data_IF_470062110291
#
_entry.id   IF_470062110291
#
_cell.length_a   1.000
_cell.length_b   1.000
_cell.length_c   1.000
_cell.angle_alpha   90.00
_cell.angle_beta   90.00
_cell.angle_gamma   90.00
#
_symmetry.space_group_name_H-M   'P 1'
#
loop_
_entity.id
_entity.type
_entity.pdbx_description
1 polymer ?
#
# COMPACT_ATOMS: atom_id res chain seq x y z
N UNK A 1 3.74 -8.77 0.60
CA UNK A 1 3.95 -8.75 2.19
C UNK A 1 4.89 -9.89 2.34
N UNK A 2 4.24 -11.27 2.78
CA UNK A 2 4.81 -12.49 2.88
C UNK A 2 5.86 -12.92 2.32
N UNK A 3 5.78 -12.59 1.00
CA UNK A 3 6.96 -12.97 0.35
C UNK A 3 8.12 -12.53 0.05
N UNK A 4 8.16 -10.61 0.47
CA UNK A 4 9.05 -10.56 0.73
C UNK A 4 9.79 -10.09 1.95
N UNK A 5 8.66 -10.77 3.24
CA UNK A 5 8.78 -10.90 4.66
C UNK A 5 10.04 -12.52 4.61
N UNK A 6 9.71 -12.90 3.66
CA UNK A 6 10.38 -14.45 3.56
C UNK A 6 11.77 -14.26 3.00
N UNK A 7 11.81 -13.62 1.96
CA UNK A 7 13.20 -13.20 1.64
C UNK A 7 14.08 -12.71 2.48
N UNK A 8 13.52 -11.86 3.44
CA UNK A 8 14.04 -11.21 4.89
C UNK A 8 14.52 -12.58 5.55
N UNK A 9 14.19 -13.72 5.70
CA UNK A 9 14.01 -14.18 6.95
C UNK A 9 13.78 -14.46 8.20
N UNK A 10 12.24 -13.49 7.35
CA UNK A 10 11.10 -13.47 8.66
C UNK A 10 10.10 -14.86 8.44
N UNK A 11 10.06 -15.73 9.81
CA UNK A 11 9.02 -17.07 9.73
C UNK A 11 7.66 -16.46 9.79
N UNK A 12 7.18 -16.77 8.43
CA UNK A 12 5.85 -16.39 8.47
C UNK A 12 4.35 -17.51 8.85
N UNK A 13 3.66 -16.97 9.52
CA UNK A 13 3.13 -18.41 9.70
C UNK A 13 2.07 -19.15 8.94
N UNK A 14 1.24 -19.61 9.21
CA UNK A 14 -0.14 -20.39 8.31
C UNK A 14 -1.66 -19.28 8.11
N UNK A 15 -1.31 -18.81 9.46
CA UNK A 15 -2.71 -17.48 8.84
C UNK A 15 -2.12 -16.44 8.03
N UNK A 16 -0.98 -16.26 7.92
CA UNK A 16 -0.49 -15.06 6.87
C UNK A 16 -0.52 -15.62 5.45
N UNK A 17 -0.17 -17.14 5.12
CA UNK A 17 -0.75 -17.94 3.88
C UNK A 17 -2.21 -17.59 3.37
N UNK A 18 -2.98 -18.19 4.56
CA UNK A 18 -4.34 -18.31 4.20
C UNK A 18 -4.58 -17.24 3.96
N UNK A 19 -4.43 -16.01 4.82
CA UNK A 19 -5.16 -14.34 4.48
C UNK A 19 -4.57 -14.27 3.37
N UNK A 20 -3.19 -14.44 2.94
CA UNK A 20 -2.55 -13.77 1.43
C UNK A 20 -3.58 -14.88 0.09
N UNK A 21 -3.66 -15.95 0.20
CA UNK A 21 -5.04 -16.68 -0.23
C UNK A 21 -6.04 -15.76 -0.66
N UNK A 22 -6.54 -15.67 -0.05
CA UNK A 22 -7.90 -15.04 0.39
C UNK A 22 -8.25 -13.74 0.10
N UNK A 23 -6.86 -12.98 0.26
CA UNK A 23 -6.58 -11.73 -0.32
C UNK A 23 -6.84 -11.78 -1.87
N UNK A 24 -5.95 -12.62 -2.67
CA UNK A 24 -5.38 -13.09 -4.40
C UNK A 24 -6.68 -13.03 -4.78
N UNK A 25 -7.49 -14.23 -4.00
CA UNK A 25 -8.78 -14.18 -4.59
C UNK A 25 -9.78 -13.23 -4.63
N UNK A 26 -9.87 -12.66 -3.32
CA UNK A 26 -10.58 -11.42 -3.28
C UNK A 26 -10.35 -10.09 -4.54
N UNK A 27 -9.02 -9.79 -5.01
CA UNK A 27 -8.60 -9.29 -5.59
C UNK A 27 -8.79 -9.45 -7.14
N UNK A 28 -8.78 -11.09 -7.30
CA UNK A 28 -9.07 -11.80 -8.95
C UNK A 28 -10.33 -11.24 -9.06
N UNK A 29 -11.84 -11.48 -7.84
CA UNK A 29 -13.09 -11.40 -8.09
C UNK A 29 -13.31 -9.61 -8.59
N UNK A 30 -12.41 -8.54 -7.74
CA UNK A 30 -12.38 -7.16 -8.22
C UNK A 30 -12.16 -7.16 -9.50
N UNK A 31 -10.62 -7.59 -9.87
CA UNK A 31 -10.37 -6.93 -11.23
C UNK A 31 -10.78 -8.05 -12.76
N UNK A 32 -10.50 -8.94 -12.09
CA UNK A 32 -11.16 -10.56 -13.47
C UNK A 32 -12.98 -9.61 -13.72
N UNK A 33 -12.69 -9.22 -15.03
CA UNK A 33 -14.06 -9.02 -15.87
C UNK A 33 -14.46 -10.23 -17.28
N UNK A 34 -15.34 -10.38 -17.51
CA UNK A 34 -15.95 -11.22 -18.14
C UNK A 34 -15.34 -11.89 -19.53
N UNK A 35 -13.86 -10.71 -19.90
CA UNK A 35 -12.77 -10.87 -20.78
C UNK A 35 -11.78 -10.99 -19.79
N UNK A 36 -11.03 -12.29 -19.83
CA UNK A 36 -9.47 -12.61 -19.29
C UNK A 36 -8.96 -12.36 -20.24
N UNK A 37 -7.94 -10.96 -20.27
CA UNK A 37 -7.26 -10.46 -20.74
C UNK A 37 -6.31 -9.75 -19.84
N UNK A 38 -4.83 -10.21 -19.79
CA UNK A 38 -3.96 -9.73 -19.02
C UNK A 38 -3.44 -8.45 -19.89
N UNK A 39 -3.65 -7.14 -19.69
CA UNK A 39 -3.10 -6.08 -20.17
C UNK A 39 -1.49 -6.31 -19.78
N UNK A 40 -0.80 -5.32 -20.93
CA UNK A 40 0.53 -5.31 -21.03
C UNK A 40 1.23 -4.22 -19.67
N UNK A 41 0.28 -3.27 -19.27
CA UNK A 41 0.11 -2.43 -17.69
C UNK A 41 0.03 -3.35 -16.72
N UNK A 42 -0.19 -4.50 -16.58
CA UNK A 42 -0.56 -5.55 -15.41
C UNK A 42 1.27 -6.19 -15.14
N UNK A 43 1.56 -6.58 -16.37
CA UNK A 43 3.24 -6.70 -15.44
C UNK A 43 3.96 -5.16 -15.11
N UNK A 44 3.53 -4.19 -15.20
CA UNK A 44 4.13 -2.92 -14.86
C UNK A 44 3.66 -2.92 -13.52
N UNK A 45 2.65 -2.84 -13.10
CA UNK A 45 2.15 -3.08 -11.99
C UNK A 45 2.02 -4.10 -11.20
N UNK A 46 2.28 -5.38 -11.35
CA UNK A 46 3.07 -6.22 -10.59
C UNK A 46 4.52 -5.63 -10.05
N UNK A 47 5.54 -5.38 -11.08
CA UNK A 47 6.50 -4.70 -10.98
C UNK A 47 6.60 -4.08 -9.88
N UNK A 48 5.57 -2.84 -10.00
CA UNK A 48 5.31 -1.25 -8.90
C UNK A 48 5.12 -2.05 -7.58
N UNK A 49 3.79 -2.98 -7.29
CA UNK A 49 3.80 -3.41 -6.20
C UNK A 49 4.91 -4.60 -5.64
N UNK A 50 6.11 -5.24 -6.23
CA UNK A 50 7.02 -5.25 -5.60
C UNK A 50 8.20 -4.45 -4.78
N UNK A 51 8.22 -3.81 -6.18
CA UNK A 51 9.57 -2.31 -5.48
C UNK A 51 8.65 -1.39 -4.17
N UNK A 52 7.14 -0.75 -4.46
CA UNK A 52 6.20 -0.72 -3.19
C UNK A 52 6.54 -1.37 -2.47
N UNK A 53 6.31 -2.92 -2.34
CA UNK A 53 6.38 -3.70 -1.09
C UNK A 53 7.97 -3.42 -0.31
N UNK A 54 8.88 -3.67 -0.96
CA UNK A 54 10.09 -3.23 -0.49
C UNK A 54 10.55 -1.85 0.29
N UNK A 55 9.39 -1.08 -0.24
CA UNK A 55 10.01 0.27 -0.11
C UNK A 55 9.49 0.59 1.48
N UNK A 56 8.16 0.07 1.46
CA UNK A 56 7.46 0.28 2.64
C UNK A 56 8.13 -0.83 4.22
N UNK A 57 8.72 -1.78 3.81
CA UNK A 57 9.74 -2.37 4.93
C UNK A 57 11.06 -0.96 5.14
N UNK A 58 11.51 -1.23 4.19
CA UNK A 58 12.49 -0.03 3.70
C UNK A 58 12.25 1.18 5.23
N UNK A 59 11.41 1.66 4.68
CA UNK A 59 10.59 3.35 5.57
C UNK A 59 10.49 2.23 6.81
N UNK A 60 9.61 1.28 7.07
CA UNK A 60 9.92 1.23 8.96
C UNK A 60 11.49 0.58 8.86
N UNK A 61 11.84 0.54 8.17
CA UNK A 61 13.21 -0.05 9.35
C UNK A 61 14.02 1.65 9.53
N UNK A 62 13.74 2.80 8.57
CA UNK A 62 14.78 3.15 8.68
C UNK A 62 13.59 4.39 9.48
N UNK A 63 12.30 4.30 9.87
CA UNK A 63 11.98 5.29 10.63
C UNK A 63 11.88 4.90 12.27
N UNK A 64 11.96 3.68 11.94
CA UNK A 64 13.11 3.12 13.91
C UNK A 64 14.37 4.03 13.77
N UNK A 65 15.05 4.20 12.96
CA UNK A 65 16.21 4.94 13.45
C UNK A 65 16.74 5.97 12.80
N UNK A 66 15.61 7.02 12.50
CA UNK A 66 15.82 8.66 12.20
C UNK A 66 14.70 9.28 12.41
N UNK A 67 14.75 10.46 12.64
CA UNK A 67 13.66 11.06 12.56
C UNK A 67 12.36 10.70 11.13
N UNK A 68 11.19 10.02 11.38
CA UNK A 68 10.39 9.81 10.53
C UNK A 68 10.34 11.34 9.68
N UNK A 69 10.12 12.45 10.43
CA UNK A 69 9.49 13.78 9.80
C UNK A 69 10.52 13.93 8.57
N UNK A 70 12.20 13.84 9.03
CA UNK A 70 13.20 14.34 7.74
C UNK A 70 13.01 13.28 7.32
N UNK A 71 13.08 12.14 7.09
CA UNK A 71 12.87 11.72 6.08
C UNK A 71 11.91 11.28 5.06
N UNK A 72 11.12 11.41 5.49
CA UNK A 72 9.68 11.82 4.52
C UNK A 72 9.66 12.88 4.01
N UNK A 73 10.25 13.97 4.58
CA UNK A 73 10.26 15.29 3.96
C UNK A 73 11.40 14.92 2.79
N UNK A 74 12.70 14.56 2.63
CA UNK A 74 13.60 14.63 1.89
C UNK A 74 13.56 13.34 0.98
N UNK A 75 12.41 12.77 1.16
CA UNK A 75 11.51 11.02 -0.05
C UNK A 75 10.47 12.03 -1.13
N UNK A 76 9.98 13.07 -0.53
CA UNK A 76 9.31 13.50 -1.13
C UNK A 76 9.83 14.60 -2.08
N UNK A 77 10.61 15.74 -1.42
CA UNK A 77 11.40 16.08 -2.16
C UNK A 77 12.19 16.22 -3.04
N UNK A 78 12.86 14.87 -3.10
CA UNK A 78 13.69 13.70 -4.10
C UNK A 78 12.50 13.46 -5.26
N UNK A 79 11.29 12.84 -4.64
CA UNK A 79 9.96 12.66 -5.72
C UNK A 79 10.14 13.44 -6.53
N UNK A 80 9.48 14.57 -6.07
CA UNK A 80 9.04 16.19 -6.77
C UNK A 80 9.97 16.39 -7.52
N UNK A 81 11.46 16.70 -7.19
CA UNK A 81 12.95 16.91 -8.05
C UNK A 81 12.91 15.63 -8.84
N UNK A 82 12.43 14.69 -9.13
CA UNK A 82 13.02 13.68 -9.78
C UNK A 82 11.89 13.92 -11.16
N UNK A 83 10.31 13.78 -10.81
CA UNK A 83 9.26 13.49 -11.42
C UNK A 83 9.12 14.89 -12.13
N UNK A 84 9.45 16.37 -11.74
CA UNK A 84 9.95 17.11 -12.26
C UNK A 84 10.46 17.68 -13.43
N UNK A 85 11.89 17.01 -13.35
CA UNK A 85 12.93 16.74 -14.76
C UNK A 85 12.38 15.33 -15.65
N UNK A 86 11.61 15.05 -15.09
CA UNK A 86 11.35 13.60 -15.60
C UNK A 86 9.69 14.01 -16.71
N UNK A 87 9.36 15.01 -16.44
CA UNK A 87 8.06 15.71 -16.82
C UNK A 87 8.69 15.92 -18.05
N UNK A 88 9.64 16.97 -17.31
CA UNK A 88 10.07 18.29 -18.56
C UNK A 88 10.79 17.49 -19.76
N UNK A 89 11.32 16.14 -19.66
CA UNK A 89 12.22 15.76 -20.74
C UNK A 89 11.56 14.53 -21.23
N UNK A 90 9.96 13.72 -20.85
CA UNK A 90 9.55 12.94 -21.72
C UNK A 90 8.03 13.04 -22.22
N UNK A 91 7.51 14.39 -21.02
CA UNK A 91 6.02 14.59 -21.58
C UNK A 91 5.83 15.78 -22.36
N UNK A 92 4.69 16.19 -23.45
CA UNK A 92 4.81 17.39 -23.96
C UNK A 92 3.89 18.44 -23.13
N UNK A 93 4.10 19.21 -22.67
CA UNK A 93 3.68 20.58 -21.82
C UNK A 93 2.53 21.08 -22.11
N UNK A 94 1.59 21.10 -21.82
CA UNK A 94 0.37 21.88 -22.35
C UNK A 94 -0.25 22.90 -20.70
N UNK A 95 0.26 23.80 -21.43
CA UNK A 95 -0.14 25.07 -20.28
C UNK A 95 -1.62 25.13 -19.55
N UNK A 96 -2.52 24.67 -20.75
CA UNK A 96 -4.28 24.43 -20.17
C UNK A 96 -4.38 23.18 -19.56
N UNK A 97 -3.92 22.25 -19.90
CA UNK A 97 -4.01 20.93 -19.51
C UNK A 97 -3.77 20.95 -17.99
N UNK A 98 -2.55 21.28 -17.73
CA UNK A 98 -1.94 22.17 -16.50
C UNK A 98 -2.99 22.75 -15.60
N UNK A 99 -3.08 23.89 -16.01
CA UNK A 99 -4.16 24.53 -15.36
C UNK A 99 -5.61 23.72 -15.01
N UNK A 100 -5.86 23.10 -16.00
CA UNK A 100 -7.25 22.21 -15.82
C UNK A 100 -7.03 21.37 -14.81
N UNK A 101 -5.96 20.72 -14.28
CA UNK A 101 -5.43 19.48 -13.51
C UNK A 101 -5.12 19.76 -12.30
N UNK A 102 -4.92 21.48 -12.14
CA UNK A 102 -4.85 22.33 -11.07
C UNK A 102 -5.05 21.64 -9.65
N UNK A 103 -6.57 21.75 -10.03
CA UNK A 103 -7.48 21.14 -8.43
C UNK A 103 -7.20 19.65 -8.30
N UNK A 104 -7.07 18.87 -9.05
CA UNK A 104 -6.64 17.45 -8.56
C UNK A 104 -4.96 16.69 -8.43
N UNK A 105 -3.93 18.01 -8.71
CA UNK A 105 -3.12 17.69 -8.24
C UNK A 105 -2.67 18.87 -6.98
N UNK A 106 -3.59 19.76 -6.91
CA UNK A 106 -3.16 20.47 -5.43
C UNK A 106 -4.25 19.28 -4.38
N UNK A 107 -5.17 18.60 -4.69
CA UNK A 107 -5.87 17.71 -3.62
C UNK A 107 -4.61 16.73 -3.31
N UNK A 108 -4.21 16.46 -4.42
CA UNK A 108 -2.98 14.83 -4.26
C UNK A 108 -2.08 15.23 -4.05
N UNK A 109 -1.79 16.33 -4.05
CA UNK A 109 0.25 16.76 -3.62
C UNK A 109 -0.14 17.21 -2.40
N UNK A 110 -1.31 18.20 -1.58
CA UNK A 110 -1.13 18.75 -0.33
C UNK A 110 -1.70 17.11 0.47
N UNK A 111 -3.23 17.09 0.07
CA UNK A 111 -3.91 16.16 0.86
C UNK A 111 -3.50 14.91 0.97
N UNK A 112 -2.96 13.94 -0.23
CA UNK A 112 -3.06 12.61 -0.18
C UNK A 112 -1.55 12.57 0.35
N UNK A 113 -0.48 13.17 -0.32
CA UNK A 113 1.05 13.03 -0.38
C UNK A 113 1.59 14.11 1.12
N UNK A 114 1.02 15.48 1.13
CA UNK A 114 1.25 16.15 2.03
C UNK A 114 0.85 15.55 3.65
N UNK A 115 -0.15 15.64 3.78
CA UNK A 115 -1.03 14.84 5.14
C UNK A 115 -0.91 13.67 4.95
N UNK A 116 -1.93 12.66 3.69
CA UNK A 116 -1.61 11.20 4.29
C UNK A 116 -0.49 10.59 4.52
N UNK A 117 0.78 10.57 3.31
CA UNK A 117 1.75 10.05 3.59
C UNK A 117 2.61 10.42 4.78
N UNK A 118 2.44 11.72 4.95
CA UNK A 118 3.08 11.78 6.54
C UNK A 118 2.48 11.49 7.90
N UNK A 119 1.49 11.34 7.55
CA UNK A 119 0.32 10.71 8.82
C UNK A 119 0.60 9.35 8.89
N UNK A 120 1.00 8.73 7.54
CA UNK A 120 1.02 7.37 7.72
C UNK A 120 2.48 6.77 7.59
N UNK A 121 3.82 8.07 7.65
CA UNK A 121 5.22 7.72 8.26
C UNK A 121 5.20 8.03 9.56
N UNK A 122 4.27 8.80 10.24
CA UNK A 122 4.55 8.91 11.95
C UNK A 122 3.48 8.18 12.53
N UNK A 123 2.78 7.52 12.16
CA UNK A 123 1.69 5.97 12.51
C UNK A 123 3.17 5.09 12.39
N UNK A 124 3.52 4.84 11.30
CA UNK A 124 4.42 3.59 11.01
C UNK A 124 5.85 3.50 12.63
N UNK A 125 6.10 4.67 12.70
CA UNK A 125 7.00 4.92 13.84
C UNK A 125 5.86 3.89 14.83
N UNK A 126 5.43 4.42 15.48
CA UNK A 126 4.65 3.72 16.72
C UNK A 126 3.66 2.85 16.22
N UNK A 127 3.43 2.39 15.36
CA UNK A 127 2.31 1.32 14.85
C UNK A 127 3.39 0.14 14.86
N UNK A 128 2.39 -1.37 15.00
CA UNK A 128 2.86 -2.44 14.57
C UNK A 128 2.65 -2.67 13.30
N UNK A 129 3.77 -3.28 12.33
CA UNK A 129 3.47 -2.89 11.09
C UNK A 129 1.97 -4.34 11.03
N UNK A 130 1.58 -4.91 11.63
CA UNK A 130 0.02 -5.34 11.32
C UNK A 130 -1.10 -4.29 11.39
N UNK A 131 -0.99 -3.22 12.42
CA UNK A 131 -1.98 -2.38 12.57
C UNK A 131 -1.78 -1.66 11.28
N UNK A 132 -0.97 -1.37 10.54
CA UNK A 132 -0.63 -0.26 9.64
C UNK A 132 -0.68 -1.01 8.25
N UNK A 133 -0.60 -2.41 7.89
CA UNK A 133 -0.96 -3.04 6.74
C UNK A 133 -2.57 -2.95 7.57
N UNK A 134 -3.24 -3.55 8.34
CA UNK A 134 -4.91 -3.28 8.39
C UNK A 134 -5.78 -2.11 7.77
N UNK A 135 -4.86 -0.93 8.27
CA UNK A 135 -5.38 0.78 8.44
C UNK A 135 -5.11 0.86 6.93
N UNK A 136 -3.72 0.33 5.92
CA UNK A 136 -3.62 0.74 4.59
C UNK A 136 -4.36 -0.13 3.65
N UNK A 137 -4.56 -1.42 4.32
CA UNK A 137 -5.72 -2.21 3.55
C UNK A 137 -7.20 -1.85 3.40
N UNK A 138 -7.72 -0.98 4.01
CA UNK A 138 -8.79 -0.63 4.78
C UNK A 138 -9.16 0.79 3.80
N UNK A 139 -7.81 1.25 3.32
CA UNK A 139 -8.00 2.68 2.21
C UNK A 139 -8.66 2.29 0.53
N UNK A 140 -8.31 0.64 0.42
CA UNK A 140 -8.85 0.44 -0.92
C UNK A 140 -10.60 0.71 -0.37
N UNK A 141 -11.08 -0.10 0.62
CA UNK A 141 -12.64 -0.15 1.29
C UNK A 141 -13.34 1.63 0.95
N UNK A 142 -12.12 2.41 1.48
CA UNK A 142 -12.76 3.80 2.06
C UNK A 142 -12.64 4.67 0.44
N UNK A 143 -11.65 4.11 -0.35
CA UNK A 143 -11.71 4.61 -2.00
C UNK A 143 -13.03 4.23 -2.83
N UNK A 144 -13.04 2.98 -3.03
CA UNK A 144 -14.81 2.22 -3.84
C UNK A 144 -15.92 2.67 -3.08
N UNK A 145 -15.76 2.89 -1.61
CA UNK A 145 -17.27 3.70 -0.67
C UNK A 145 -17.27 5.05 -1.51
N UNK A 146 -16.07 5.70 -1.51
CA UNK A 146 -16.04 7.39 -2.09
C UNK A 146 -16.71 7.33 -2.97
N UNK A 147 -15.69 6.17 -4.42
CA UNK A 147 -15.96 6.73 -5.55
C UNK A 147 -17.12 6.33 -5.84
N UNK A 148 -18.29 5.44 -5.40
CA UNK A 148 -19.51 4.73 -5.60
C UNK A 148 -20.81 5.97 -5.22
N UNK A 149 -19.99 7.20 -4.17
CA UNK A 149 -20.59 8.13 -2.85
C UNK A 149 -20.33 9.39 -4.44
N UNK A 150 -19.23 9.48 -4.67
CA UNK A 150 -18.65 10.92 -5.11
C UNK A 150 -18.77 10.86 -6.26
N UNK A 151 -18.29 10.04 -7.37
CA UNK A 151 -18.31 9.73 -9.04
C UNK A 151 -19.26 9.24 -9.29
N UNK A 152 -20.68 8.50 -8.27
CA UNK A 152 -21.77 8.03 -8.87
C UNK A 152 -21.55 6.55 -9.74
N UNK A 153 -19.95 6.20 -9.77
CA UNK A 153 -19.40 4.88 -10.29
C UNK A 153 -19.20 3.38 -9.18
N UNK A 154 -20.56 2.81 -9.41
CA UNK A 154 -21.39 1.85 -8.38
C UNK A 154 -20.35 0.36 -9.38
N UNK A 155 -19.59 -0.17 -8.08
CA UNK A 155 -18.86 -1.65 -8.37
C UNK A 155 -20.09 -2.38 -8.19
N UNK A 156 -20.00 -3.64 -9.01
CA UNK A 156 -20.65 -4.59 -9.17
C UNK A 156 -20.68 -4.92 -8.16
N UNK A 157 -22.38 -5.68 -7.36
CA UNK A 157 -22.33 -7.00 -6.31
C UNK A 157 -20.92 -7.83 -5.85
N UNK A 158 -20.18 -8.34 -7.39
CA UNK A 158 -18.64 -8.75 -7.25
C UNK A 158 -17.81 -8.79 -6.63
N UNK A 159 -17.76 -6.83 -6.82
CA UNK A 159 -16.20 -6.08 -6.34
C UNK A 159 -16.88 -5.85 -4.74
N UNK A 160 -18.18 -5.67 -4.27
CA UNK A 160 -17.65 -5.38 -2.83
C UNK A 160 -17.83 -6.78 -2.35
N UNK A 161 -18.25 -7.90 -3.01
CA UNK A 161 -18.02 -9.14 -2.09
C UNK A 161 -15.96 -9.16 -2.16
N UNK A 162 -15.54 -9.47 -3.59
CA UNK A 162 -14.44 -9.36 -3.51
C UNK A 162 -13.49 -8.20 -2.66
N UNK A 163 -14.08 -7.08 -2.21
CA UNK A 163 -13.27 -6.16 -1.34
C UNK A 163 -13.29 -6.75 0.25
N UNK A 164 -14.50 -7.43 0.54
CA UNK A 164 -15.24 -8.31 1.79
C UNK A 164 -13.86 -9.20 2.47
N UNK A 165 -13.69 -9.65 1.21
CA UNK A 165 -13.22 -10.83 0.96
C UNK A 165 -10.87 -10.61 0.71
N UNK A 166 -10.68 -9.67 0.54
CA UNK A 166 -9.74 -9.01 0.62
C UNK A 166 -9.18 -8.52 2.06
N UNK A 167 -9.89 -7.79 2.36
CA UNK A 167 -9.96 -7.21 4.05
C UNK A 167 -10.28 -8.61 5.16
N UNK A 168 -11.08 -9.53 4.52
CA UNK A 168 -10.63 -10.82 5.69
C UNK A 168 -9.97 -11.34 5.71
N UNK A 169 -9.20 -11.52 4.37
CA UNK A 169 -7.64 -11.81 4.06
C UNK A 169 -6.92 -11.23 5.16
N UNK A 170 -7.02 -9.61 4.56
CA UNK A 170 -6.09 -9.12 5.78
C UNK A 170 -5.86 -9.67 6.73
N UNK A 171 -7.28 -9.37 7.57
CA UNK A 171 -7.90 -9.88 9.04
C UNK A 171 -6.91 -11.03 9.89
N UNK A 172 -7.27 -12.19 8.81
CA UNK A 172 -6.83 -13.31 9.21
C UNK A 172 -5.19 -13.30 9.11
N UNK A 173 -4.70 -12.69 7.81
CA UNK A 173 -3.39 -13.08 8.15
C UNK A 173 -2.40 -12.34 9.10
N UNK A 174 -3.51 -11.22 10.26
CA UNK A 174 -2.82 -10.41 10.96
C UNK A 174 -3.34 -11.11 12.81
N UNK A 175 -4.92 -11.34 12.71
CA UNK A 175 -5.34 -11.77 14.48
C UNK A 175 -5.32 -13.13 14.04
N UNK A 176 -4.53 -13.55 13.33
CA UNK A 176 -4.11 -15.37 13.49
C UNK A 176 -3.01 -15.42 14.73
N UNK A 177 -3.18 -16.56 15.58
CA UNK A 177 -2.17 -16.83 17.07
C UNK A 177 -0.90 -16.81 16.24
N UNK A 178 -0.23 -16.54 16.31
CA UNK A 178 1.42 -16.81 15.94
C UNK A 178 1.80 -17.49 17.53
N UNK A 179 2.29 -18.22 17.42
CA UNK A 179 3.06 -19.14 18.89
C UNK A 179 3.84 -18.21 19.36
N UNK A 180 3.92 -18.01 20.91
CA UNK A 180 4.91 -17.23 21.51
C UNK A 180 6.26 -17.69 21.10
N UNK A 181 6.92 -17.00 20.78
CA UNK A 181 8.54 -17.13 20.56
C UNK A 181 8.97 -17.57 22.32
N UNK A 182 9.18 -19.05 22.14
CA UNK A 182 9.86 -19.26 23.55
C UNK A 182 10.90 -18.43 23.31
N UNK A 183 11.28 -17.43 24.06
CA UNK A 183 12.60 -16.82 24.50
C UNK A 183 13.09 -17.97 25.70
N UNK A 184 14.05 -18.96 24.78
CA UNK A 184 14.56 -19.49 25.79
C UNK A 184 15.96 -18.62 26.40
N UNK A 185 15.64 -18.41 27.88
CA UNK A 185 16.51 -17.94 28.79
C UNK A 185 18.20 -18.22 28.32
N UNK A 186 18.58 -17.75 28.90
CA UNK A 186 20.54 -17.42 29.34
C UNK A 186 20.42 -16.80 30.31
N UNK A 187 20.00 -16.85 31.92
CA UNK A 187 20.67 -15.91 32.80
C UNK A 187 21.83 -16.70 32.47
N UNK A 188 22.96 -16.20 32.93
CA UNK A 188 23.77 -16.19 33.40
C UNK A 188 24.22 -14.85 34.57
N UNK A 189 24.49 -14.79 35.53
CA UNK A 189 25.25 -15.22 36.81
C UNK A 189 26.44 -14.55 36.74
#
# INVERSE_FOLDING_TARGET
MPLLGLLIGHRTGLGTWLGAVLAVVGMFLLSVSDSFYVASGDWLQLIGAFVWGGHVILVGVFAGRHDPIRLAFLQFATCAVVSLILALCLEPLHWEAIVGAGPAILYGGVVAVGIGYTLQVIAQKDAIASHAAIILSLEAVFAAIAGAWLLDESLQARGYFGCALMLSGMLVAQLWPQKPHSSTTTQRA
#
